data_IF_694301221835
#
_entry.id   IF_694301221835
#
_cell.length_a   1.000
_cell.length_b   1.000
_cell.length_c   1.000
_cell.angle_alpha   90.00
_cell.angle_beta   90.00
_cell.angle_gamma   90.00
#
_symmetry.space_group_name_H-M   'P 1'
#
loop_
_entity.id
_entity.type
_entity.pdbx_description
1 polymer ?
#
# COMPACT_ATOMS: atom_id res chain seq x y z
N UNK A 1 15.84 26.44 1.57
CA UNK A 1 14.82 25.86 0.51
C UNK A 1 14.37 24.97 1.14
N UNK A 2 13.26 25.05 1.36
CA UNK A 2 12.54 23.23 1.86
C UNK A 2 11.87 23.16 0.49
N UNK A 3 12.68 21.50 0.81
CA UNK A 3 12.29 20.34 -0.49
C UNK A 3 11.05 19.52 0.35
N UNK A 4 9.62 20.00 -0.72
CA UNK A 4 8.38 19.17 -0.10
C UNK A 4 8.49 17.73 -0.56
N UNK A 5 8.89 16.39 0.67
CA UNK A 5 8.79 15.07 -0.09
C UNK A 5 6.92 14.95 0.27
N UNK A 6 6.33 14.50 -0.72
CA UNK A 6 5.26 13.77 -0.34
C UNK A 6 5.22 12.62 -0.34
N UNK A 7 4.13 12.09 -0.02
CA UNK A 7 4.17 10.32 0.45
C UNK A 7 4.31 9.40 -0.91
N UNK A 8 3.96 9.83 -1.56
CA UNK A 8 4.55 9.27 -2.67
C UNK A 8 6.13 9.45 -3.50
N UNK A 9 6.63 10.36 -3.13
CA UNK A 9 8.14 10.10 -3.40
C UNK A 9 8.90 9.47 -2.39
N UNK A 10 8.06 9.63 -0.60
CA UNK A 10 8.71 8.73 0.05
C UNK A 10 8.84 7.25 -0.44
N UNK A 11 7.83 6.95 -1.10
CA UNK A 11 7.12 5.37 -1.34
C UNK A 11 8.14 4.85 -2.28
N UNK A 12 8.56 5.63 -3.32
CA UNK A 12 9.36 5.52 -4.67
C UNK A 12 10.90 5.54 -4.64
N UNK A 13 11.05 6.63 -3.50
CA UNK A 13 12.30 6.75 -2.89
C UNK A 13 13.37 5.67 -2.36
N UNK A 14 12.85 4.74 -1.60
CA UNK A 14 12.82 3.87 -1.24
C UNK A 14 13.16 2.66 -1.47
N UNK A 15 12.47 2.36 -2.45
CA UNK A 15 12.54 1.14 -3.64
C UNK A 15 14.32 1.41 -4.53
N UNK A 16 14.61 -0.11 -4.02
CA UNK A 16 16.08 -0.14 -4.47
C UNK A 16 16.29 -0.94 -5.48
N UNK A 17 15.01 -1.72 -6.10
CA UNK A 17 15.10 -2.15 -7.91
C UNK A 17 14.33 -2.11 -8.49
N UNK A 18 14.46 -1.47 -9.67
CA UNK A 18 14.08 -0.83 -10.32
C UNK A 18 12.73 -1.44 -11.13
N UNK A 19 12.96 -3.07 -11.13
CA UNK A 19 11.65 -4.06 -11.07
C UNK A 19 10.91 -3.92 -10.05
N UNK A 20 11.07 -4.11 -8.88
CA UNK A 20 10.47 -3.93 -7.69
C UNK A 20 9.70 -2.59 -7.74
N UNK A 21 9.77 -1.18 -8.22
CA UNK A 21 9.61 -0.35 -7.95
C UNK A 21 8.61 -0.02 -9.18
N UNK A 22 8.50 -1.03 -10.42
CA UNK A 22 7.64 -0.70 -11.39
C UNK A 22 6.63 -1.59 -10.59
N UNK A 23 6.61 -2.44 -10.56
CA UNK A 23 5.74 -3.57 -9.64
C UNK A 23 4.94 -2.85 -8.85
N UNK A 24 5.55 -2.44 -7.31
CA UNK A 24 4.68 -1.67 -6.86
C UNK A 24 4.28 -0.24 -7.05
N UNK A 25 5.06 0.36 -8.01
CA UNK A 25 3.74 1.57 -8.75
C UNK A 25 2.76 1.17 -8.99
N UNK A 26 2.56 0.31 -9.83
CA UNK A 26 1.34 -0.62 -10.40
C UNK A 26 0.29 -0.52 -9.43
N UNK A 27 0.62 -1.99 -8.59
CA UNK A 27 -0.12 -2.17 -7.57
C UNK A 27 -0.67 -1.38 -6.74
N UNK A 28 0.12 -0.39 -5.89
CA UNK A 28 -0.25 0.67 -5.28
C UNK A 28 -1.70 1.37 -5.93
N UNK A 29 -0.95 2.27 -7.73
CA UNK A 29 -1.88 2.46 -8.51
C UNK A 29 -3.24 1.91 -8.21
N UNK A 30 -3.43 0.29 -8.90
CA UNK A 30 -4.91 0.13 -8.91
C UNK A 30 -5.71 -0.12 -7.46
N UNK A 31 -4.53 -0.16 -6.07
CA UNK A 31 -5.29 0.05 -4.91
C UNK A 31 -6.17 1.16 -4.99
N UNK A 32 -5.08 2.47 -5.01
CA UNK A 32 -5.87 3.55 -5.07
C UNK A 32 -6.83 3.95 -6.23
N UNK A 33 -7.14 3.42 -7.30
CA UNK A 33 -7.91 2.99 -7.59
C UNK A 33 -9.30 3.15 -7.41
N UNK A 34 -8.97 1.43 -7.01
CA UNK A 34 -10.10 1.17 -5.94
C UNK A 34 -11.24 1.91 -4.79
N UNK A 35 -10.06 2.68 -4.16
CA UNK A 35 -10.55 3.23 -3.12
C UNK A 35 -10.83 4.54 -3.80
N UNK A 36 -10.46 5.12 -5.01
CA UNK A 36 -11.40 6.32 -5.50
C UNK A 36 -10.31 7.67 -4.94
N UNK A 37 -9.13 7.46 -4.82
CA UNK A 37 -8.36 8.04 -3.85
C UNK A 37 -7.01 8.41 -4.19
N UNK A 38 -6.40 9.20 -3.57
CA UNK A 38 -4.66 9.26 -4.07
C UNK A 38 -3.57 9.25 -2.72
N UNK A 39 -2.39 9.26 -2.85
CA UNK A 39 -2.21 8.03 -1.33
C UNK A 39 -2.16 9.04 -0.06
N UNK A 40 -1.81 10.49 -0.36
CA UNK A 40 -2.12 11.15 0.88
C UNK A 40 -3.43 11.35 1.26
N UNK A 41 -4.72 11.04 0.77
CA UNK A 41 -5.63 10.90 1.08
C UNK A 41 -5.97 9.80 1.86
N UNK A 42 -5.54 8.90 1.16
CA UNK A 42 -5.45 7.43 1.91
C UNK A 42 -4.61 7.49 3.16
N UNK A 43 -3.73 7.47 2.94
CA UNK A 43 -2.73 7.85 4.60
C UNK A 43 -3.51 8.71 5.60
N UNK A 44 -4.42 9.49 5.38
CA UNK A 44 -4.97 10.32 6.42
C UNK A 44 -6.41 9.85 7.12
N UNK A 45 -6.56 8.70 6.27
CA UNK A 45 -8.10 8.02 7.00
C UNK A 45 -7.49 7.50 8.44
N UNK A 46 -8.80 7.23 9.15
CA UNK A 46 -8.47 6.81 10.42
C UNK A 46 -7.26 5.56 10.79
N UNK A 47 -6.90 4.79 11.30
CA UNK A 47 -6.44 4.03 11.32
C UNK A 47 -7.15 2.57 11.46
N UNK A 48 -8.35 2.78 12.09
CA UNK A 48 -9.26 1.66 12.40
C UNK A 48 -9.62 1.30 10.52
N UNK A 49 -10.04 2.24 9.83
CA UNK A 49 -10.49 1.91 8.15
C UNK A 49 -9.31 1.22 7.21
N UNK A 50 -7.94 1.69 7.20
CA UNK A 50 -7.02 1.47 6.67
C UNK A 50 -7.20 -0.21 6.54
N UNK A 51 -6.64 -0.62 7.62
CA UNK A 51 -7.03 -2.42 7.34
C UNK A 51 -8.03 -3.13 6.77
N UNK A 52 -9.09 -2.63 7.10
CA UNK A 52 -10.33 -2.66 6.29
C UNK A 52 -10.33 -2.91 4.77
N UNK A 53 -9.90 -1.74 4.47
CA UNK A 53 -9.96 -1.12 2.68
C UNK A 53 -8.84 -2.38 2.27
N UNK A 54 -7.55 -2.26 2.88
CA UNK A 54 -6.45 -3.31 2.33
C UNK A 54 -7.46 -5.11 2.34
N UNK A 55 -7.88 -5.64 3.42
CA UNK A 55 -8.37 -6.87 3.70
C UNK A 55 -9.39 -7.25 2.35
N UNK A 56 -10.12 -5.48 2.31
CA UNK A 56 -11.75 -6.02 1.77
C UNK A 56 -11.00 -5.99 0.08
N UNK A 57 -10.53 -5.15 -0.12
CA UNK A 57 -9.27 -4.92 -1.67
C UNK A 57 -8.57 -6.94 -1.77
N UNK A 58 -7.81 -7.20 -1.02
CA UNK A 58 -7.35 -8.25 -1.23
C UNK A 58 -8.07 -9.48 -1.55
N UNK A 59 -8.80 -9.80 -0.99
CA UNK A 59 -10.12 -10.56 -0.78
C UNK A 59 -11.08 -10.97 -1.79
N UNK A 60 -10.87 -9.63 -2.62
CA UNK A 60 -11.85 -9.19 -3.79
C UNK A 60 -11.10 -9.79 -4.69
N UNK A 61 -9.89 -9.61 -5.23
CA UNK A 61 -8.84 -9.69 -6.03
C UNK A 61 -9.10 -11.51 -6.34
N UNK A 62 -9.31 -11.52 -7.86
CA UNK A 62 -9.22 -12.95 -8.31
C UNK A 62 -7.56 -13.07 -8.78
N UNK A 63 -6.69 -12.86 -7.91
CA UNK A 63 -5.11 -13.45 -8.53
C UNK A 63 -4.59 -14.03 -7.60
N UNK A 64 -3.87 -14.81 -7.91
CA UNK A 64 -2.83 -15.92 -7.24
C UNK A 64 -2.64 -15.16 -5.88
N UNK A 65 -2.24 -16.35 -5.00
CA UNK A 65 -1.80 -16.03 -3.66
C UNK A 65 -0.30 -15.17 -3.28
N UNK A 66 0.32 -15.98 -4.12
CA UNK A 66 1.97 -15.16 -4.23
C UNK A 66 1.40 -13.96 -4.85
N UNK A 67 0.68 -13.48 -6.11
CA UNK A 67 0.43 -11.78 -6.30
C UNK A 67 -0.34 -11.30 -5.30
N UNK A 68 -0.97 -11.67 -4.72
CA UNK A 68 -1.70 -11.31 -3.48
C UNK A 68 -0.90 -10.69 -2.58
N UNK A 69 0.27 -11.38 -2.06
CA UNK A 69 1.70 -10.74 -1.39
C UNK A 69 2.34 -9.35 -2.12
N UNK A 70 2.35 -9.84 -2.94
CA UNK A 70 3.21 -8.72 -3.72
C UNK A 70 2.06 -7.03 -3.70
N UNK A 71 1.10 -7.49 -3.41
CA UNK A 71 0.08 -6.41 -3.60
C UNK A 71 0.20 -5.74 -1.92
N UNK A 72 0.11 -6.73 -1.46
CA UNK A 72 0.25 -6.28 0.30
C UNK A 72 1.52 -5.54 0.31
N UNK A 73 2.56 -6.23 0.19
CA UNK A 73 3.72 -5.26 0.39
C UNK A 73 4.14 -4.40 -0.51
N UNK A 74 3.53 -3.94 -1.47
CA UNK A 74 3.41 -2.50 -1.73
C UNK A 74 3.02 -1.70 -0.98
N UNK A 75 1.29 -1.81 -0.48
CA UNK A 75 0.99 -1.05 0.70
C UNK A 75 1.29 -1.27 1.89
N UNK A 76 1.90 -2.17 2.51
CA UNK A 76 2.74 -1.83 3.20
C UNK A 76 3.55 -1.05 3.29
N UNK A 77 4.62 -1.14 2.26
CA UNK A 77 5.85 -0.11 2.07
C UNK A 77 5.33 1.13 1.66
N UNK A 78 4.47 1.37 1.48
CA UNK A 78 4.02 3.03 1.30
C UNK A 78 3.42 3.52 2.76
N UNK A 79 2.89 2.40 3.41
CA UNK A 79 2.43 3.14 4.97
C UNK A 79 3.69 3.39 5.46
N UNK A 80 4.42 2.14 5.91
CA UNK A 80 5.98 2.52 6.49
C UNK A 80 6.78 3.27 6.39
N UNK A 81 7.17 3.76 5.00
CA UNK A 81 8.09 5.11 4.79
C UNK A 81 7.04 6.00 4.72
N UNK A 82 5.99 6.36 5.06
CA UNK A 82 5.31 7.42 5.42
C UNK A 82 4.81 7.38 7.26
N UNK A 83 4.81 6.71 8.03
CA UNK A 83 5.13 6.50 9.56
C UNK A 83 3.67 6.32 9.41
N UNK A 84 3.19 5.26 8.88
CA UNK A 84 1.70 4.77 9.43
C UNK A 84 1.86 3.31 9.86
N UNK A 85 1.45 3.08 10.87
CA UNK A 85 2.16 1.82 11.91
C UNK A 85 0.81 1.21 11.95
N UNK A 86 0.60 0.10 11.57
CA UNK A 86 -0.80 -0.98 11.45
C UNK A 86 -0.06 -2.32 11.58
N UNK A 87 -1.08 -3.31 12.45
CA UNK A 87 -0.92 -4.47 12.52
C UNK A 87 -0.66 -5.55 11.18
N UNK A 88 0.17 -5.64 10.87
CA UNK A 88 0.11 -6.41 9.36
C UNK A 88 0.23 -7.62 9.22
N UNK A 89 0.81 -8.56 10.22
CA UNK A 89 0.44 -9.43 10.89
C UNK A 89 -0.88 -10.17 11.03
N UNK A 90 -2.17 -9.44 11.50
CA UNK A 90 -2.89 -9.59 11.78
C UNK A 90 -4.28 -9.51 10.57
N UNK A 91 -3.49 -8.65 9.83
CA UNK A 91 -3.94 -8.05 8.05
C UNK A 91 -3.26 -9.98 7.25
N UNK A 92 -2.41 -10.37 7.91
CA UNK A 92 -2.00 -11.81 6.53
C UNK A 92 -3.07 -12.44 7.30
N UNK A 93 -2.99 -12.88 8.52
CA UNK A 93 -4.06 -13.96 9.16
C UNK A 93 -5.51 -13.60 8.82
N UNK A 94 -6.12 -12.60 8.48
CA UNK A 94 -7.45 -11.99 8.15
C UNK A 94 -7.42 -12.46 6.49
N UNK A 95 -6.63 -13.32 5.63
CA UNK A 95 -6.25 -13.09 4.34
C UNK A 95 -6.36 -15.02 4.20
N UNK A 96 -5.65 -15.29 4.97
CA UNK A 96 -5.50 -16.76 5.28
C UNK A 96 -7.30 -17.61 4.53
#
# INVERSE_FOLDING_TARGET
MQVSINAYDNFVNSINSDETKEQYEYCLAQFLKYCQMNLDSFLKLPQDEIPNLIVNYLLQRKVSRQYKVVIFSAIKHACEMNDVILNWTKMLKMLK
#
